data_IF_886792239991
#
_entry.id   IF_886792239991
#
_cell.length_a   1.000
_cell.length_b   1.000
_cell.length_c   1.000
_cell.angle_alpha   90.00
_cell.angle_beta   90.00
_cell.angle_gamma   90.00
#
_symmetry.space_group_name_H-M   'P 1'
#
loop_
_entity.id
_entity.type
_entity.pdbx_description
1 polymer ?
#
# COMPACT_ATOMS: atom_id res chain seq x y z
N UNK A 1 -11.64 -2.43 -11.90
CA UNK A 1 -11.92 -2.86 -10.41
C UNK A 1 -11.10 -1.57 -10.32
N UNK A 2 -11.28 -0.66 -9.07
CA UNK A 2 -11.08 0.25 -8.35
C UNK A 2 -10.95 0.19 -7.24
N UNK A 3 -9.96 0.86 -6.79
CA UNK A 3 -9.57 1.22 -5.10
C UNK A 3 -8.61 2.57 -4.91
N UNK A 4 -8.54 3.32 -3.60
CA UNK A 4 -8.38 4.39 -3.42
C UNK A 4 -7.42 3.93 -2.70
N UNK A 5 -5.70 4.52 -2.83
CA UNK A 5 -5.11 4.79 -2.36
C UNK A 5 -4.30 5.98 -2.18
N UNK A 6 -4.20 6.49 -0.64
CA UNK A 6 -3.45 7.43 -0.40
C UNK A 6 -2.22 7.43 0.25
N UNK A 7 -1.92 8.40 -0.11
CA UNK A 7 -0.29 8.50 0.00
C UNK A 7 0.15 10.10 0.75
N UNK A 8 1.06 9.76 1.84
CA UNK A 8 1.42 10.57 2.10
C UNK A 8 2.53 10.63 3.17
N UNK A 9 3.44 11.69 3.11
CA UNK A 9 4.54 11.66 3.73
C UNK A 9 4.72 12.08 5.48
N UNK A 10 4.49 11.08 6.62
CA UNK A 10 4.62 10.94 7.96
C UNK A 10 5.47 12.10 8.99
N UNK A 11 5.58 12.28 9.73
CA UNK A 11 6.92 13.17 10.33
C UNK A 11 7.83 13.07 10.71
N UNK A 12 8.40 11.60 10.38
CA UNK A 12 9.65 10.97 10.07
C UNK A 12 10.37 11.21 8.39
N UNK A 13 9.54 11.82 7.72
CA UNK A 13 9.75 11.88 6.72
C UNK A 13 9.49 10.81 5.45
N UNK A 14 8.94 10.09 5.92
CA UNK A 14 8.52 8.34 4.96
C UNK A 14 7.43 8.68 4.54
N UNK A 15 7.26 8.01 3.52
CA UNK A 15 6.40 7.99 2.88
C UNK A 15 5.31 7.14 2.87
N UNK A 16 4.39 6.76 2.91
CA UNK A 16 3.00 5.81 3.43
C UNK A 16 2.15 5.69 2.55
N UNK A 17 1.62 4.91 2.10
CA UNK A 17 0.91 4.66 1.04
C UNK A 17 -0.43 3.70 1.85
N UNK A 18 -1.44 3.81 1.92
CA UNK A 18 -2.72 3.19 2.36
C UNK A 18 -3.77 2.92 1.16
N UNK A 19 -3.95 1.62 1.16
CA UNK A 19 -5.20 1.30 0.82
C UNK A 19 -6.28 1.26 1.27
N UNK A 20 -7.20 1.86 1.34
CA UNK A 20 -8.42 2.79 2.15
C UNK A 20 -9.18 1.33 2.50
N UNK A 21 -9.76 0.81 1.26
CA UNK A 21 -10.96 0.39 1.25
C UNK A 21 -10.58 -1.13 2.12
N UNK A 22 -9.19 -1.80 1.83
CA UNK A 22 -8.30 -2.95 2.57
C UNK A 22 -7.59 -2.68 3.72
N UNK A 23 -7.62 -1.67 4.05
CA UNK A 23 -6.94 -1.50 5.40
C UNK A 23 -5.30 -2.32 5.34
N UNK A 24 -4.87 -1.78 4.11
CA UNK A 24 -3.54 -2.15 3.84
C UNK A 24 -2.70 -0.85 3.99
N UNK A 25 -1.18 -1.10 4.76
CA UNK A 25 -0.22 0.12 4.64
C UNK A 25 1.09 -0.26 4.50
N UNK A 26 1.56 0.08 3.85
CA UNK A 26 3.20 0.60 3.29
C UNK A 26 3.99 1.90 3.44
N UNK A 27 4.89 1.75 4.11
CA UNK A 27 6.24 2.70 3.89
C UNK A 27 7.06 2.16 3.00
N UNK A 28 7.63 3.66 2.21
CA UNK A 28 8.88 3.73 1.46
C UNK A 28 9.64 4.49 2.23
N UNK A 29 11.22 5.20 0.98
CA UNK A 29 11.52 6.67 1.31
C UNK A 29 11.53 7.28 0.42
N UNK A 30 10.57 6.90 -0.51
CA UNK A 30 10.09 7.89 -1.40
C UNK A 30 8.54 7.29 -1.53
N UNK A 31 7.75 7.96 -2.48
CA UNK A 31 6.44 8.14 -3.27
C UNK A 31 6.31 6.83 -3.87
N UNK A 32 7.39 7.11 -4.66
CA UNK A 32 7.45 5.60 -5.84
C UNK A 32 7.70 4.19 -5.03
N UNK A 33 8.47 4.47 -3.94
CA UNK A 33 8.87 2.91 -3.33
C UNK A 33 7.96 2.44 -2.35
N UNK A 34 7.08 3.84 -1.97
CA UNK A 34 5.82 3.66 -0.89
C UNK A 34 4.55 2.87 -1.49
N UNK A 35 4.31 3.17 -2.86
CA UNK A 35 3.49 2.62 -3.97
C UNK A 35 3.75 1.53 -4.54
N UNK A 36 5.24 1.15 -4.81
CA UNK A 36 5.66 -0.44 -4.85
C UNK A 36 5.09 -1.31 -3.94
N UNK A 37 5.71 -0.78 -2.84
CA UNK A 37 5.28 -1.63 -1.72
C UNK A 37 3.90 -2.10 -1.66
N UNK A 38 2.78 -0.58 -1.42
CA UNK A 38 1.82 -1.51 -0.93
C UNK A 38 1.14 -1.99 -2.49
N UNK A 39 1.34 -1.80 -3.34
CA UNK A 39 1.29 -2.84 -4.57
C UNK A 39 1.23 -4.46 -4.75
N UNK A 40 2.97 -4.18 -3.83
CA UNK A 40 3.09 -5.79 -3.64
C UNK A 40 2.00 -6.38 -2.36
N UNK A 41 1.87 -5.59 -1.57
CA UNK A 41 0.99 -5.89 0.11
C UNK A 41 -0.19 -6.49 -0.50
N UNK A 42 -0.86 -5.67 -2.14
CA UNK A 42 -1.86 -5.93 -1.58
C UNK A 42 -2.02 -7.20 -2.92
N UNK A 43 -1.12 -7.50 -3.64
CA UNK A 43 -0.91 -8.83 -4.38
C UNK A 43 -0.99 -9.76 -3.41
N UNK A 44 -0.60 -9.81 -2.38
CA UNK A 44 -0.43 -11.08 -1.58
C UNK A 44 -1.79 -10.52 -0.80
N UNK A 45 -2.34 -9.80 -0.40
CA UNK A 45 -3.74 -10.01 0.17
C UNK A 45 -4.81 -10.64 -0.63
N UNK A 46 -4.95 -9.97 -2.31
CA UNK A 46 -5.61 -10.91 -3.02
C UNK A 46 -5.35 -12.51 -3.01
N UNK A 47 -3.99 -12.81 -3.44
CA UNK A 47 -3.71 -13.70 -3.28
C UNK A 47 -4.05 -14.76 -2.10
N UNK A 48 -4.01 -14.33 -1.06
CA UNK A 48 -4.66 -15.38 -0.11
C UNK A 48 -5.76 -15.31 0.25
N UNK A 49 -6.64 -14.59 -0.23
CA UNK A 49 -7.74 -14.62 0.11
C UNK A 49 -8.75 -15.28 -1.25
N UNK A 50 -7.92 -15.31 -2.42
CA UNK A 50 -8.72 -16.12 -3.52
C UNK A 50 -8.34 -17.70 -3.41
N UNK A 51 -6.81 -17.77 -3.04
CA UNK A 51 -6.56 -19.03 -2.54
C UNK A 51 -6.95 -20.07 -1.77
N UNK A 52 -7.42 -19.76 -1.45
CA UNK A 52 -7.44 -21.03 -1.28
C UNK A 52 -7.02 -21.88 -1.08
#
# INVERSE_FOLDING_TARGET
>A
MQFEVEVYQNEVKEWVATAVVYAVTATGRTEKEALARIMEALARHFKKSSGK
#
